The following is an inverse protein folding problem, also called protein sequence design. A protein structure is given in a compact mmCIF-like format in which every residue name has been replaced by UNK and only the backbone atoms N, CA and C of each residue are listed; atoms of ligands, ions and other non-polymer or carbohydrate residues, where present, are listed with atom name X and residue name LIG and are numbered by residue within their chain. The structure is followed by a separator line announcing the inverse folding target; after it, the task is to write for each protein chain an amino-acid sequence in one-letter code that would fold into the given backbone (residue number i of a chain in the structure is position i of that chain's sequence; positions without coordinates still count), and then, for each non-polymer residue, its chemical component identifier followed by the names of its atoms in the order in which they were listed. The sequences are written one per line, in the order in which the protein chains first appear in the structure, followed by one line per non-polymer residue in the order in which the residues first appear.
data_IF_265956597135
#
_entry.id   IF_265956597135
#
_cell.length_a   1.000
_cell.length_b   1.000
_cell.length_c   1.000
_cell.angle_alpha   90.00
_cell.angle_beta   90.00
_cell.angle_gamma   90.00
#
_symmetry.space_group_name_H-M   'P 1'
#
loop_
_entity.id
_entity.type
_entity.pdbx_description
1 polymer ?
#
# COMPACT_ATOMS: atom_id res chain seq x y z
N UNK A 1 -27.65 18.84 16.45
CA UNK A 1 -26.93 19.89 14.80
C UNK A 1 -25.94 18.61 14.34
N UNK A 2 -25.90 17.81 13.13
CA UNK A 2 -24.76 16.88 12.80
C UNK A 2 -23.56 17.65 12.62
N UNK A 3 -22.32 17.15 13.64
CA UNK A 3 -21.04 17.52 13.52
C UNK A 3 -20.61 17.46 12.00
N UNK A 4 -19.85 18.43 11.68
CA UNK A 4 -19.03 18.36 10.25
C UNK A 4 -17.66 18.81 9.89
N UNK A 5 -16.94 18.74 9.44
CA UNK A 5 -16.06 18.96 9.46
C UNK A 5 -15.49 20.01 8.38
N UNK A 6 -16.31 20.36 7.41
CA UNK A 6 -16.29 21.10 6.27
C UNK A 6 -17.37 22.59 5.88
N UNK A 7 -17.46 22.49 7.15
CA UNK A 7 -17.76 24.20 7.55
C UNK A 7 -16.50 25.25 7.77
N UNK A 8 -16.04 25.57 7.13
CA UNK A 8 -14.93 26.58 7.28
C UNK A 8 -15.04 27.62 8.49
N UNK A 9 -13.76 27.23 9.43
CA UNK A 9 -13.63 28.38 10.76
C UNK A 9 -12.74 29.11 10.65
N UNK A 10 -11.70 28.93 9.81
CA UNK A 10 -10.99 29.65 9.10
C UNK A 10 -11.16 30.74 7.96
N UNK A 11 -10.11 31.52 8.00
CA UNK A 11 -10.10 32.70 6.66
C UNK A 11 -9.50 31.56 5.26
N UNK A 12 -10.51 32.03 4.25
CA UNK A 12 -10.25 30.90 2.89
C UNK A 12 -8.56 30.77 2.10
N UNK A 13 -8.32 32.08 2.64
CA UNK A 13 -6.38 32.40 2.43
C UNK A 13 -5.11 31.06 3.64
N UNK A 14 -6.42 30.51 4.60
CA UNK A 14 -5.51 29.44 5.11
C UNK A 14 -5.73 28.51 5.33
N UNK A 15 -6.98 27.95 4.25
CA UNK A 15 -7.44 26.89 3.96
C UNK A 15 -6.20 25.31 3.54
N UNK A 16 -6.31 24.61 3.62
CA UNK A 16 -5.13 23.43 3.31
C UNK A 16 -5.40 23.19 2.10
N UNK A 17 -5.08 23.43 0.91
CA UNK A 17 -5.12 22.71 -0.30
C UNK A 17 -5.97 21.40 -0.56
N UNK A 18 -5.35 20.17 0.10
CA UNK A 18 -6.14 19.46 0.14
C UNK A 18 -7.55 18.97 0.89
N UNK A 19 -7.36 20.07 1.89
CA UNK A 19 -8.89 20.09 2.73
C UNK A 19 -9.90 20.66 1.60
N UNK A 20 -9.53 21.17 0.94
CA UNK A 20 -10.56 22.49 0.24
C UNK A 20 -10.75 21.73 -1.21
N UNK A 21 -9.96 21.28 -1.52
CA UNK A 21 -10.13 19.65 -2.72
C UNK A 21 -11.17 19.06 -2.46
N UNK A 22 -10.85 18.36 -1.24
CA UNK A 22 -11.90 17.33 -0.51
C UNK A 22 -13.44 17.95 -0.13
N UNK A 23 -13.64 19.20 -0.23
CA UNK A 23 -14.45 19.99 0.19
C UNK A 23 -15.30 20.43 -0.89
N UNK A 24 -14.67 20.78 -2.00
CA UNK A 24 -15.49 21.37 -3.33
C UNK A 24 -15.57 20.72 -4.09
N UNK A 25 -14.71 19.46 -4.30
CA UNK A 25 -14.93 18.52 -5.64
C UNK A 25 -15.94 17.41 -5.53
N UNK A 26 -17.00 17.54 -6.51
CA UNK A 26 -18.17 16.89 -6.63
C UNK A 26 -17.78 15.36 -6.59
N UNK A 27 -16.78 14.91 -6.75
CA UNK A 27 -16.42 13.37 -7.03
C UNK A 27 -15.65 13.19 -5.47
N UNK A 28 -15.28 13.94 -4.76
CA UNK A 28 -15.23 13.71 -3.20
C UNK A 28 -16.59 13.41 -2.04
N UNK A 29 -17.95 13.77 -2.65
CA UNK A 29 -19.31 13.57 -1.49
C UNK A 29 -19.08 12.28 -1.05
N UNK A 30 -18.64 11.44 -1.69
CA UNK A 30 -18.45 9.75 -0.45
C UNK A 30 -17.63 9.86 0.76
N UNK A 31 -16.29 10.42 0.58
CA UNK A 31 -15.49 10.34 1.41
C UNK A 31 -15.67 11.93 2.06
N UNK A 32 -16.30 12.99 2.06
CA UNK A 32 -16.77 14.14 2.67
C UNK A 32 -17.71 13.56 3.72
N UNK A 33 -18.66 12.74 3.33
CA UNK A 33 -19.82 12.33 4.20
C UNK A 33 -19.28 11.55 4.96
N UNK A 34 -18.40 9.98 4.74
CA UNK A 34 -18.40 9.15 5.19
C UNK A 34 -16.58 9.86 6.33
N UNK A 35 -16.37 11.11 6.00
CA UNK A 35 -15.45 11.95 7.21
C UNK A 35 -16.44 12.19 8.40
N UNK A 36 -17.35 12.78 8.04
CA UNK A 36 -18.15 14.13 8.86
C UNK A 36 -18.99 12.59 9.88
N UNK A 37 -19.47 11.35 8.96
CA UNK A 37 -20.11 10.38 9.31
C UNK A 37 -18.60 9.63 10.96
N UNK A 38 -17.91 9.36 10.39
CA UNK A 38 -16.54 8.93 11.46
C UNK A 38 -16.50 10.08 12.31
N UNK A 39 -16.35 12.09 11.92
CA UNK A 39 -16.55 12.61 13.37
C UNK A 39 -17.07 12.77 14.04
N UNK A 40 -18.43 12.28 13.51
CA UNK A 40 -19.57 12.80 14.38
C UNK A 40 -19.60 11.83 15.73
N UNK A 41 -18.56 10.57 15.89
CA UNK A 41 -18.64 10.19 17.31
C UNK A 41 -17.16 10.31 17.08
N UNK A 42 -16.38 11.37 16.89
CA UNK A 42 -14.79 12.08 17.51
C UNK A 42 -15.08 13.06 18.49
N UNK A 43 -14.30 12.70 19.72
CA UNK A 43 -14.13 13.46 20.49
C UNK A 43 -12.80 14.22 20.66
N UNK A 44 -13.22 15.63 19.95
CA UNK A 44 -12.02 16.62 20.16
C UNK A 44 -11.77 17.39 21.45
N UNK A 45 -10.85 16.81 22.43
CA UNK A 45 -10.39 16.70 23.76
C UNK A 45 -9.97 18.48 23.84
N UNK A 46 -9.22 18.85 22.78
CA UNK A 46 -8.29 19.96 23.12
C UNK A 46 -8.94 21.16 22.71
N UNK A 47 -10.61 21.04 21.35
CA UNK A 47 -11.03 21.69 20.78
C UNK A 47 -10.32 22.58 20.01
N UNK A 48 -9.70 22.04 19.57
CA UNK A 48 -8.78 22.34 18.20
C UNK A 48 -8.80 21.94 16.84
N UNK A 49 -8.91 20.29 16.86
CA UNK A 49 -9.03 19.43 16.13
C UNK A 49 -9.84 20.50 14.34
N UNK A 50 -10.81 20.52 14.73
CA UNK A 50 -11.52 21.29 13.47
C UNK A 50 -10.44 22.26 12.57
N UNK A 51 -9.84 23.27 13.57
CA UNK A 51 -9.34 24.15 13.19
C UNK A 51 -8.26 23.52 12.56
N UNK A 52 -7.38 22.20 12.82
CA UNK A 52 -5.89 22.12 12.54
C UNK A 52 -6.50 21.21 11.41
N UNK A 53 -7.71 20.42 11.09
CA UNK A 53 -7.84 19.88 10.25
C UNK A 53 -8.12 20.54 8.73
N UNK A 54 -8.36 21.72 9.01
CA UNK A 54 -8.64 22.62 8.06
C UNK A 54 -7.30 23.65 7.72
N UNK A 55 -6.65 23.53 8.54
CA UNK A 55 -5.47 24.12 7.81
C UNK A 55 -3.75 23.06 8.26
N UNK A 56 -2.82 23.48 8.74
CA UNK A 56 -1.54 23.12 8.49
C UNK A 56 -1.49 21.28 9.39
N UNK A 57 -2.20 21.12 10.07
CA UNK A 57 -2.41 19.84 10.58
C UNK A 57 -3.42 18.86 10.16
N UNK A 58 -3.60 19.37 8.74
CA UNK A 58 -4.84 18.30 8.19
C UNK A 58 -4.05 16.82 7.55
N UNK A 59 -2.84 16.51 7.61
CA UNK A 59 -2.50 15.05 7.22
C UNK A 59 -2.46 14.73 8.72
N UNK A 60 -2.14 14.73 9.51
CA UNK A 60 -2.24 14.41 10.82
C UNK A 60 -3.28 13.88 11.53
N UNK A 61 -4.36 15.11 11.46
CA UNK A 61 -5.79 14.74 11.94
C UNK A 61 -6.71 13.86 10.53
N UNK A 62 -6.23 13.96 9.72
CA UNK A 62 -7.00 12.83 8.53
C UNK A 62 -6.52 11.56 9.18
N UNK A 63 -5.09 11.10 9.63
CA UNK A 63 -4.95 9.97 9.47
C UNK A 63 -5.16 9.52 11.71
N UNK A 64 -5.21 10.37 12.23
CA UNK A 64 -6.22 10.37 13.26
C UNK A 64 -7.60 9.84 13.15
N UNK A 65 -7.82 10.31 12.14
CA UNK A 65 -9.36 9.93 12.38
C UNK A 65 -9.59 8.78 11.86
N UNK A 66 -8.54 8.07 10.40
CA UNK A 66 -8.29 7.22 10.04
C UNK A 66 -8.24 5.84 11.06
N UNK A 67 -7.80 6.34 11.83
CA UNK A 67 -7.10 5.02 13.26
C UNK A 67 -8.91 5.36 14.41
N UNK A 68 -9.46 6.10 14.21
CA UNK A 68 -10.53 6.29 15.43
C UNK A 68 -11.88 5.67 14.35
N UNK A 69 -11.55 5.76 13.32
CA UNK A 69 -12.71 4.82 12.29
C UNK A 69 -11.96 3.47 12.51
N UNK A 70 -11.27 2.87 12.46
CA UNK A 70 -10.49 1.43 12.42
C UNK A 70 -10.63 0.98 13.84
N UNK A 71 -10.41 1.61 14.85
CA UNK A 71 -10.80 1.08 16.17
C UNK A 71 -12.48 1.05 16.51
N UNK A 72 -13.03 2.01 16.44
CA UNK A 72 -14.81 1.91 16.54
C UNK A 72 -15.21 0.95 15.51
N UNK A 73 -14.89 1.03 14.03
CA UNK A 73 -16.02 0.03 13.31
C UNK A 73 -15.33 -1.37 13.26
N UNK A 74 -13.88 -1.94 14.02
CA UNK A 74 -13.55 -3.16 14.47
C UNK A 74 -13.95 -3.45 15.38
N UNK A 75 -14.86 -2.40 16.50
CA UNK A 75 -14.78 -3.63 17.94
C UNK A 75 -14.12 -3.26 18.97
N UNK A 76 -13.65 -2.02 18.77
CA UNK A 76 -12.38 -1.93 19.64
C UNK A 76 -13.45 -1.01 20.92
N UNK A 77 -13.15 -0.87 22.65
CA UNK A 77 -13.59 0.08 23.22
C UNK A 77 -12.52 1.26 23.60
N UNK A 78 -12.42 2.37 23.36
CA UNK A 78 -11.58 3.02 23.70
C UNK A 78 -11.81 4.15 24.79
N UNK A 79 -10.79 4.04 25.50
CA UNK A 79 -11.05 5.05 26.62
C UNK A 79 -10.65 6.55 26.40
N UNK A 80 -11.03 7.20 26.37
CA UNK A 80 -11.35 8.57 26.25
C UNK A 80 -10.69 9.79 27.03
N UNK A 81 -10.46 9.09 28.80
CA UNK A 81 -10.34 9.82 29.52
C UNK A 81 -8.82 10.74 29.60
N UNK A 82 -8.02 10.09 28.84
CA UNK A 82 -6.66 10.58 28.58
C UNK A 82 -6.13 11.28 27.09
N UNK A 83 -5.57 12.24 27.37
CA UNK A 83 -4.99 13.13 25.79
C UNK A 83 -3.91 12.72 25.40
N UNK A 84 -3.08 11.77 25.86
CA UNK A 84 -1.97 11.45 25.53
C UNK A 84 -1.80 10.11 26.24
N UNK A 85 -1.01 8.60 25.12
CA UNK A 85 -1.51 8.62 24.12
C UNK A 85 -2.52 9.01 23.65
N UNK A 86 -2.48 9.14 21.94
CA UNK A 86 -3.57 9.28 21.09
C UNK A 86 -5.03 8.69 21.33
N UNK A 87 -4.63 7.08 21.83
CA UNK A 87 -5.89 6.19 21.85
C UNK A 87 -5.23 5.18 22.87
N UNK A 88 -5.87 4.97 23.85
CA UNK A 88 -6.08 3.79 24.74
C UNK A 88 -7.21 2.99 24.47
N UNK A 89 -7.03 1.44 23.30
CA UNK A 89 -7.79 0.48 23.21
C UNK A 89 -7.72 -0.75 23.70
N UNK A 90 -9.14 -0.97 23.95
CA UNK A 90 -9.39 -2.42 24.33
C UNK A 90 -10.23 -3.70 23.59
N UNK A 91 -9.29 -4.98 23.83
CA UNK A 91 -10.58 -5.76 22.88
C UNK A 91 -10.03 -7.02 23.43
N UNK A 92 -10.84 -7.87 23.45
CA UNK A 92 -10.70 -9.50 24.34
C UNK A 92 -10.07 -9.66 25.46
N UNK A 93 -10.05 -8.31 26.62
CA UNK A 93 -9.50 -8.33 27.59
C UNK A 93 -8.14 -7.75 27.79
N UNK A 94 -7.73 -7.34 26.62
CA UNK A 94 -6.38 -7.19 26.46
C UNK A 94 -6.57 -5.10 25.90
N UNK A 95 -5.18 -4.76 27.33
CA UNK A 95 -5.69 -2.75 26.78
C UNK A 95 -4.04 -2.23 26.27
N UNK A 96 -3.96 -1.95 24.90
CA UNK A 96 -3.43 -1.48 24.38
C UNK A 96 -3.49 0.03 24.12
N UNK A 97 -2.18 0.69 24.05
CA UNK A 97 -1.71 2.03 24.08
C UNK A 97 -1.13 2.56 22.80
N UNK A 98 -1.68 3.36 22.19
CA UNK A 98 -1.17 3.76 20.67
C UNK A 98 -1.02 5.47 20.60
N UNK A 99 -0.03 5.50 20.25
CA UNK A 99 0.38 7.18 19.66
C UNK A 99 0.23 6.73 18.32
N UNK A 100 -0.09 7.96 17.50
CA UNK A 100 -0.18 8.08 16.28
C UNK A 100 1.13 9.17 15.66
N UNK A 101 1.42 9.22 14.59
CA UNK A 101 2.10 9.76 14.07
C UNK A 101 2.46 9.90 12.20
N UNK A 102 2.96 10.94 11.64
CA UNK A 102 2.34 10.66 10.48
C UNK A 102 4.33 11.21 9.82
N UNK A 103 4.61 11.01 8.67
CA UNK A 103 6.12 11.86 7.84
C UNK A 103 5.47 12.53 7.23
N UNK A 104 5.49 13.87 7.27
CA UNK A 104 5.00 14.64 6.46
C UNK A 104 6.17 15.31 5.94
N UNK A 105 5.87 16.53 4.81
CA UNK A 105 7.50 17.41 4.01
C UNK A 105 8.16 17.72 5.12
N UNK A 106 9.36 17.79 5.22
CA UNK A 106 10.29 17.98 5.86
C UNK A 106 10.97 19.50 5.17
N UNK A 107 11.30 20.23 6.19
CA UNK A 107 12.20 21.70 5.65
C UNK A 107 13.45 20.86 5.97
N UNK A 108 14.00 20.16 6.49
CA UNK A 108 15.43 19.75 7.24
C UNK A 108 16.29 20.14 6.54
N UNK A 109 17.43 21.26 6.49
CA UNK A 109 18.58 21.18 5.48
C UNK A 109 19.10 20.16 4.82
N UNK A 110 19.27 18.93 5.64
CA UNK A 110 19.34 17.54 4.50
C UNK A 110 18.50 17.08 3.40
N UNK A 111 17.44 17.18 4.11
CA UNK A 111 15.81 17.05 3.03
C UNK A 111 15.81 18.33 1.96
N UNK A 112 16.02 19.69 2.47
CA UNK A 112 15.90 20.36 1.41
C UNK A 112 17.10 20.53 0.55
N UNK A 113 18.46 19.91 0.73
CA UNK A 113 19.42 19.91 -0.17
C UNK A 113 19.48 18.30 -1.20
N UNK A 114 19.28 17.30 -0.59
CA UNK A 114 19.74 15.84 -0.89
C UNK A 114 18.41 14.98 -0.91
N UNK A 115 16.64 15.79 -0.63
CA UNK A 115 15.74 14.55 -0.30
C UNK A 115 15.38 15.08 -2.13
N UNK A 116 14.40 13.81 -2.44
CA UNK A 116 13.81 13.92 -4.09
C UNK A 116 12.48 13.90 -3.98
N UNK A 117 11.59 14.38 -4.74
CA UNK A 117 10.49 14.17 -5.45
C UNK A 117 10.16 12.99 -6.03
N UNK A 118 9.17 11.97 -5.77
CA UNK A 118 8.68 11.03 -6.13
C UNK A 118 8.66 10.93 -7.65
N UNK A 119 7.59 12.11 -7.94
CA UNK A 119 7.58 12.48 -9.09
C UNK A 119 8.67 12.13 -10.50
N UNK A 120 9.60 12.89 -9.96
CA UNK A 120 11.10 13.01 -10.28
C UNK A 120 11.86 11.76 -10.50
N UNK A 121 11.60 10.54 -9.64
CA UNK A 121 12.29 9.65 -9.95
C UNK A 121 12.22 8.53 -11.26
N UNK A 122 13.60 8.76 -11.88
CA UNK A 122 13.75 7.37 -13.29
C UNK A 122 13.82 6.52 -12.32
N UNK A 123 13.45 5.10 -13.05
CA UNK A 123 13.45 3.83 -12.63
C UNK A 123 15.08 3.52 -11.82
N UNK A 124 16.05 3.80 -12.17
CA UNK A 124 17.34 3.88 -11.80
C UNK A 124 17.64 4.13 -10.35
N UNK A 125 16.37 5.38 -10.21
CA UNK A 125 16.65 5.99 -8.78
C UNK A 125 15.96 5.46 -7.78
N UNK A 126 15.05 4.76 -8.22
CA UNK A 126 13.58 4.56 -7.23
C UNK A 126 14.21 3.32 -6.13
N UNK A 127 14.87 2.84 -6.45
CA UNK A 127 15.85 1.15 -5.60
C UNK A 127 16.58 2.24 -4.63
N UNK A 128 17.17 3.00 -4.90
CA UNK A 128 18.34 3.75 -3.90
C UNK A 128 17.40 4.77 -3.14
N UNK A 129 15.78 5.19 -3.69
CA UNK A 129 14.93 6.31 -3.00
C UNK A 129 14.63 5.21 -2.12
N UNK A 130 13.86 4.33 -2.49
CA UNK A 130 13.27 3.03 -1.33
C UNK A 130 14.26 2.52 -0.12
N UNK A 131 14.99 2.16 -0.39
CA UNK A 131 16.23 1.62 0.24
C UNK A 131 17.18 2.71 1.25
N UNK A 132 16.83 3.83 0.85
CA UNK A 132 18.13 4.92 1.39
C UNK A 132 16.68 6.39 2.69
N UNK A 133 16.00 6.76 1.44
CA UNK A 133 15.60 7.94 1.49
C UNK A 133 14.43 7.57 2.75
N UNK A 134 13.63 6.41 2.42
CA UNK A 134 11.92 6.29 2.81
C UNK A 134 12.07 5.61 4.65
N UNK A 135 13.51 4.94 4.58
CA UNK A 135 13.88 4.33 5.92
C UNK A 135 13.88 6.06 6.99
N UNK A 136 14.99 6.74 6.29
CA UNK A 136 14.86 8.50 7.07
C UNK A 136 13.90 9.24 6.95
N UNK A 137 13.06 9.46 6.14
CA UNK A 137 11.75 10.13 6.02
C UNK A 137 10.68 9.38 7.56
N UNK A 138 10.63 8.02 7.57
CA UNK A 138 9.73 6.94 8.52
C UNK A 138 10.60 7.29 9.89
N UNK A 139 12.01 6.71 9.88
CA UNK A 139 12.94 6.93 11.51
C UNK A 139 12.76 8.08 11.99
N UNK A 140 12.57 9.11 11.80
CA UNK A 140 12.67 10.61 12.35
C UNK A 140 11.48 10.63 12.81
N UNK A 141 9.79 10.53 12.23
CA UNK A 141 8.76 10.64 13.69
C UNK A 141 9.17 9.48 14.41
N UNK A 142 9.23 8.19 14.02
CA UNK A 142 9.42 7.56 15.07
C UNK A 142 10.06 7.70 16.36
N UNK A 143 11.59 7.92 16.10
CA UNK A 143 12.42 8.50 17.07
C UNK A 143 11.99 9.95 18.18
N UNK A 144 11.19 10.33 17.49
CA UNK A 144 10.80 11.69 17.61
C UNK A 144 9.40 11.23 18.83
N UNK A 145 8.28 10.19 18.51
CA UNK A 145 7.44 9.79 19.45
C UNK A 145 8.39 8.77 20.47
N UNK A 146 9.26 7.67 20.00
CA UNK A 146 10.21 7.07 21.50
C UNK A 146 10.52 8.02 22.35
N UNK A 147 10.95 8.94 22.01
CA UNK A 147 11.89 10.16 22.63
C UNK A 147 10.44 10.75 23.77
N UNK A 148 9.21 10.42 23.93
CA UNK A 148 8.00 11.18 24.42
C UNK A 148 7.86 10.56 25.47
N UNK A 149 8.67 8.87 25.40
CA UNK A 149 8.34 8.03 26.25
C UNK A 149 6.83 8.01 27.02
N UNK A 150 5.94 7.63 26.34
CA UNK A 150 4.18 7.70 26.27
C UNK A 150 4.22 6.62 27.29
N UNK A 151 5.00 5.55 27.51
CA UNK A 151 4.86 4.29 27.89
C UNK A 151 5.18 4.74 30.03
N UNK A 152 5.32 5.28 30.18
CA UNK A 152 5.48 5.75 31.13
C UNK A 152 4.61 6.55 32.27
N UNK A 153 3.20 6.95 30.69
CA UNK A 153 2.34 7.69 31.64
C UNK A 153 1.31 6.57 32.37
N UNK A 154 0.71 6.90 33.67
CA UNK A 154 0.04 5.65 34.42
C UNK A 154 -0.99 5.13 33.88
N UNK A 155 -1.95 5.45 32.53
CA UNK A 155 -2.65 4.78 32.14
C UNK A 155 -1.88 3.93 30.96
N UNK A 156 -0.34 3.89 30.74
CA UNK A 156 0.01 2.67 29.82
C UNK A 156 0.64 1.96 30.61
N UNK A 157 0.67 1.65 31.95
CA UNK A 157 0.93 0.91 32.80
C UNK A 157 0.48 -0.63 32.40
N UNK A 158 1.51 -1.39 32.52
CA UNK A 158 1.20 -3.04 31.51
C UNK A 158 0.37 -3.39 30.53
N UNK A 159 0.35 -1.96 29.78
CA UNK A 159 -0.41 -2.15 28.61
C UNK A 159 0.80 -2.27 27.61
N UNK A 160 0.72 -2.94 26.32
CA UNK A 160 1.42 -3.00 25.23
C UNK A 160 1.56 -1.40 25.02
N UNK A 161 2.40 -0.81 24.07
CA UNK A 161 3.07 0.56 23.34
C UNK A 161 2.99 0.52 22.21
N UNK A 162 1.99 0.99 21.22
CA UNK A 162 2.43 0.92 19.54
C UNK A 162 2.11 2.37 19.20
N UNK A 163 3.34 2.59 18.30
CA UNK A 163 3.57 3.75 17.47
C UNK A 163 2.44 3.44 15.99
N UNK A 164 1.44 4.32 15.58
CA UNK A 164 1.03 4.24 14.22
C UNK A 164 1.34 4.84 13.40
N UNK A 165 1.87 4.99 12.24
CA UNK A 165 2.57 5.49 11.30
C UNK A 165 2.05 5.36 9.61
N UNK A 166 1.94 6.67 9.06
CA UNK A 166 1.46 6.58 7.63
C UNK A 166 2.34 7.50 6.90
N UNK A 167 2.94 7.57 5.76
CA UNK A 167 3.94 8.17 4.93
C UNK A 167 2.74 9.23 4.28
N UNK A 168 3.48 10.34 4.41
CA UNK A 168 2.70 11.63 4.07
C UNK A 168 3.23 13.05 3.26
N UNK A 169 4.81 12.55 2.86
CA UNK A 169 6.36 13.49 2.59
C UNK A 169 6.30 13.82 1.58
N UNK A 170 5.22 13.30 0.45
CA UNK A 170 5.29 13.61 -0.88
C UNK A 170 3.96 13.20 -1.31
N UNK A 171 3.17 13.95 -2.18
CA UNK A 171 1.88 13.40 -3.09
C UNK A 171 1.68 11.83 -3.41
N UNK A 172 2.87 11.48 -3.79
CA UNK A 172 2.73 10.20 -4.29
C UNK A 172 3.39 8.81 -2.92
N UNK A 173 3.45 9.23 -1.87
CA UNK A 173 4.11 9.09 -0.64
C UNK A 173 3.39 7.47 -0.75
N UNK A 174 1.98 6.84 -0.95
CA UNK A 174 1.28 6.27 -0.51
C UNK A 174 1.18 4.61 -1.49
N UNK A 175 2.40 5.39 -2.40
CA UNK A 175 2.73 4.28 -3.30
C UNK A 175 3.66 2.80 -2.58
N UNK A 176 4.43 3.58 -1.77
CA UNK A 176 5.60 2.36 -1.35
C UNK A 176 4.42 1.46 0.28
N UNK A 177 4.50 0.31 0.16
CA UNK A 177 4.10 -0.31 0.89
C UNK A 177 5.15 -0.35 2.41
N UNK A 178 5.04 -1.22 3.27
CA UNK A 178 5.50 -1.65 4.57
C UNK A 178 7.27 -2.34 4.07
N UNK A 179 7.35 -2.73 2.97
CA UNK A 179 8.51 -3.14 2.51
C UNK A 179 10.09 -2.52 3.21
N UNK A 180 9.74 -1.29 3.07
CA UNK A 180 11.56 -0.30 3.38
C UNK A 180 11.33 -0.24 4.55
N UNK A 181 10.07 -0.22 5.68
CA UNK A 181 10.23 0.41 6.71
C UNK A 181 10.44 -1.24 7.55
N UNK A 182 9.98 -2.26 7.34
CA UNK A 182 10.18 -3.73 7.47
C UNK A 182 11.85 -3.79 7.38
N UNK A 183 11.81 -3.81 6.52
CA UNK A 183 13.98 -3.78 6.22
C UNK A 183 14.61 -3.37 7.30
N UNK A 184 14.06 -1.66 7.47
CA UNK A 184 14.89 -0.93 8.71
C UNK A 184 14.57 -1.42 10.06
N UNK A 185 13.34 -1.59 10.21
CA UNK A 185 13.45 -2.03 11.72
C UNK A 185 13.25 -2.97 12.30
N UNK A 186 13.73 -4.12 11.17
CA UNK A 186 14.22 -5.94 11.68
C UNK A 186 15.79 -5.54 11.03
N UNK A 187 16.51 -4.66 10.33
CA UNK A 187 17.77 -4.83 9.19
C UNK A 187 17.99 -5.98 9.09
N UNK A 188 17.38 -6.79 8.23
CA UNK A 188 17.02 -8.07 7.31
C UNK A 188 16.63 -7.79 6.45
N UNK A 189 17.39 -8.13 4.96
CA UNK A 189 17.05 -8.26 3.16
C UNK A 189 17.31 -9.13 3.02
N UNK A 190 16.51 -9.74 1.76
CA UNK A 190 16.51 -11.07 1.28
C UNK A 190 16.95 -10.87 -0.06
N UNK A 191 17.86 -11.30 -0.30
CA UNK A 191 18.49 -11.66 -1.70
C UNK A 191 18.07 -13.29 -2.61
N UNK A 192 17.64 -12.68 -4.01
CA UNK A 192 16.70 -13.86 -4.51
C UNK A 192 17.78 -15.17 -5.12
N UNK A 193 17.99 -16.35 -4.88
CA UNK A 193 18.72 -17.50 -5.48
C UNK A 193 17.48 -18.22 -6.43
N UNK A 194 18.12 -18.07 -7.72
CA UNK A 194 17.27 -19.02 -9.07
C UNK A 194 18.23 -20.59 -8.52
N UNK A 195 17.45 -21.44 -8.91
CA UNK A 195 17.73 -22.93 -9.23
C UNK A 195 18.04 -22.87 -10.72
N UNK A 196 18.34 -23.81 -11.65
CA UNK A 196 18.91 -23.83 -12.77
C UNK A 196 17.34 -24.69 -13.11
N UNK A 197 16.92 -24.86 -12.44
CA UNK A 197 14.85 -25.08 -12.62
C UNK A 197 13.64 -24.26 -12.66
N UNK A 198 14.38 -22.80 -12.15
CA UNK A 198 13.66 -21.96 -12.21
C UNK A 198 13.12 -21.24 -10.88
N UNK A 199 13.17 -22.52 -9.84
CA UNK A 199 12.94 -21.97 -8.47
C UNK A 199 13.81 -21.09 -7.78
N UNK A 200 12.98 -20.08 -6.87
CA UNK A 200 13.78 -19.42 -6.36
C UNK A 200 13.47 -19.84 -5.05
N UNK A 201 15.30 -20.03 -4.13
CA UNK A 201 15.37 -19.94 -2.58
C UNK A 201 15.83 -17.88 -2.11
N UNK A 202 15.64 -17.64 -1.25
CA UNK A 202 16.09 -17.04 -0.09
C UNK A 202 17.00 -16.94 0.50
N UNK A 203 18.18 -15.88 0.10
CA UNK A 203 19.57 -15.73 1.55
C UNK A 203 18.69 -14.40 2.30
N UNK A 204 18.64 -14.90 3.50
CA UNK A 204 19.09 -13.56 4.40
C UNK A 204 20.34 -13.07 4.27
N UNK A 205 20.40 -11.77 4.87
CA UNK A 205 21.45 -10.52 3.97
C UNK A 205 21.51 -9.59 5.31
N UNK A 206 22.61 -9.36 5.88
CA UNK A 206 22.02 -7.95 6.63
C UNK A 206 21.89 -6.48 5.74
N UNK A 207 21.00 -5.51 6.30
CA UNK A 207 20.82 -4.35 5.65
C UNK A 207 22.04 -3.84 6.19
N UNK A 208 22.44 -2.71 4.57
CA UNK A 208 23.64 -1.56 5.06
C UNK A 208 23.17 -0.52 5.58
N UNK A 209 23.72 0.43 5.90
CA UNK A 209 23.39 1.78 6.66
C UNK A 209 22.43 2.82 5.51
N UNK A 210 21.37 3.05 6.12
CA UNK A 210 20.72 4.34 5.25
C UNK A 210 21.38 5.88 4.94
N UNK A 211 21.53 5.73 3.89
CA UNK A 211 22.41 7.18 3.99
C UNK A 211 22.00 7.77 3.20
N UNK A 212 21.68 9.20 3.27
CA UNK A 212 21.13 10.19 2.63
C UNK A 212 21.90 11.60 2.96
N UNK A 213 22.48 12.44 1.80
CA UNK A 213 23.71 13.75 2.22
C UNK A 213 24.95 13.13 3.67
N UNK A 214 24.35 13.87 4.32
CA UNK A 214 25.19 14.15 6.28
C UNK A 214 24.21 12.91 7.19
N UNK A 215 22.80 12.72 6.88
CA UNK A 215 22.38 12.01 7.68
C UNK A 215 22.57 10.41 7.29
N UNK A 216 22.74 9.80 8.18
CA UNK A 216 22.73 8.39 8.54
C UNK A 216 21.58 7.70 8.98
N UNK A 217 21.08 6.80 8.99
CA UNK A 217 20.46 5.56 10.25
C UNK A 217 20.73 4.01 9.79
N UNK A 218 21.36 3.31 10.94
CA UNK A 218 21.69 2.30 11.42
C UNK A 218 20.32 1.63 11.07
N UNK A 219 20.57 0.33 10.56
CA UNK A 219 19.29 -0.90 10.13
C UNK A 219 19.20 -1.36 11.79
N UNK A 220 17.87 -2.11 11.76
CA UNK A 220 17.45 -2.66 12.78
C UNK A 220 16.92 -2.21 13.95
N UNK A 221 16.05 -1.23 13.75
CA UNK A 221 16.10 -0.30 14.78
C UNK A 221 15.33 -0.74 16.02
N UNK A 222 14.64 -2.34 15.93
CA UNK A 222 13.93 -2.54 17.44
C UNK A 222 15.41 -2.86 18.14
N UNK A 223 16.30 -3.19 17.24
CA UNK A 223 17.82 -3.40 18.38
C UNK A 223 18.77 -2.98 18.24
N UNK A 224 19.13 -1.72 17.93
CA UNK A 224 19.64 -0.66 17.84
C UNK A 224 19.66 0.66 18.87
N UNK A 225 18.60 0.45 19.48
CA UNK A 225 18.64 1.39 20.93
C UNK A 225 17.41 0.63 22.20
N UNK A 226 17.85 -0.29 22.99
CA UNK A 226 17.66 0.12 24.15
C UNK A 226 16.47 0.45 24.59
N UNK A 227 16.02 1.45 24.43
CA UNK A 227 14.38 2.33 24.98
C UNK A 227 13.64 1.58 23.77
N UNK A 228 14.10 1.01 22.48
CA UNK A 228 12.81 0.44 21.74
C UNK A 228 12.23 -0.69 22.65
N UNK A 229 12.81 -1.24 23.33
CA UNK A 229 12.14 -2.32 24.10
C UNK A 229 10.75 -2.16 25.28
N UNK A 230 10.62 -0.45 24.86
CA UNK A 230 9.17 -0.23 25.38
C UNK A 230 8.01 -0.43 23.97
N UNK A 231 8.55 -0.17 23.00
CA UNK A 231 6.93 -0.24 21.95
C UNK A 231 7.62 -1.70 21.78
N UNK A 232 5.40 -1.88 21.55
CA UNK A 232 5.70 -3.51 21.07
C UNK A 232 5.82 -3.84 19.83
N UNK A 233 4.86 -2.81 19.33
CA UNK A 233 4.67 -2.47 17.75
C UNK A 233 5.01 -1.41 17.09
N UNK A 234 5.18 -1.24 15.24
CA UNK A 234 4.42 -0.51 14.63
C UNK A 234 3.54 -0.96 13.71
N UNK A 235 2.49 -0.31 13.88
CA UNK A 235 1.66 -0.06 12.79
C UNK A 235 1.08 0.76 11.70
N UNK A 236 1.78 0.49 10.75
CA UNK A 236 1.99 0.78 9.39
C UNK A 236 0.45 0.89 8.55
N UNK A 237 0.30 1.95 7.99
CA UNK A 237 -0.69 2.28 6.66
C UNK A 237 0.16 2.67 5.41
N UNK A 238 -0.19 2.37 4.22
CA UNK A 238 -0.65 3.25 3.47
C UNK A 238 -1.64 3.64 2.92
N UNK A 239 -2.68 2.83 3.57
CA UNK A 239 -4.01 2.86 2.69
C UNK A 239 -5.36 4.06 3.96
N UNK A 240 -4.81 4.52 4.36
CA UNK A 240 -5.21 5.24 6.02
C UNK A 240 -5.25 6.75 5.05
N UNK A 241 -5.76 7.35 3.62
CA UNK A 241 -6.02 8.55 3.42
C UNK A 241 -7.08 8.75 2.37
N UNK A 242 -7.45 9.72 1.96
CA UNK A 242 -8.49 10.02 1.01
C UNK A 242 -9.68 8.70 0.35
N UNK A 243 -8.80 7.97 -0.26
CA UNK A 243 -8.76 6.88 -0.78
C UNK A 243 -10.12 5.87 -0.24
N UNK A 244 -9.19 5.49 1.11
CA UNK A 244 -10.35 4.41 1.94
C UNK A 244 -11.25 5.28 2.11
N UNK A 245 -11.66 6.76 2.32
CA UNK A 245 -12.43 7.16 3.35
C UNK A 245 -13.79 7.37 1.90
N UNK A 246 -12.98 7.15 0.75
CA UNK A 246 -14.39 7.46 -0.44
C UNK A 246 -14.90 5.96 -0.62
N UNK A 247 -13.85 5.08 -0.54
CA UNK A 247 -14.24 3.63 -0.75
C UNK A 247 -15.31 3.21 0.12
N UNK A 248 -15.09 3.62 1.36
CA UNK A 248 -15.76 3.07 2.83
C UNK A 248 -17.62 3.74 2.63
N UNK A 249 -17.05 5.44 2.11
CA UNK A 249 -18.30 6.22 2.06
C UNK A 249 -19.16 5.59 0.30
N UNK A 250 -18.48 5.38 -0.45
CA UNK A 250 -19.14 4.90 -1.39
C UNK A 250 -20.10 3.14 -1.26
N UNK A 251 -19.00 1.86 -0.42
CA UNK A 251 -19.64 0.95 -0.43
C UNK A 251 -20.90 1.09 0.87
N UNK A 252 -20.91 1.87 1.79
CA UNK A 252 -21.98 1.83 2.79
C UNK A 252 -23.34 3.04 2.03
N UNK A 253 -22.58 3.22 0.88
CA UNK A 253 -23.96 4.43 0.19
C UNK A 253 -23.97 5.44 0.37
N UNK A 254 -23.46 6.28 0.99
CA UNK A 254 -22.89 7.52 1.68
C UNK A 254 -22.41 8.51 0.46
N UNK A 255 -23.24 9.58 -0.44
CA UNK A 255 -23.04 10.31 -1.50
C UNK A 255 -22.60 9.88 -2.34
N UNK A 256 -22.98 8.54 -2.87
CA UNK A 256 -22.27 7.87 -4.42
C UNK A 256 -23.52 8.62 -5.69
N UNK A 257 -24.88 9.02 -5.61
CA UNK A 257 -25.32 9.61 -6.47
C UNK A 257 -24.79 10.37 -7.17
N UNK A 258 -24.49 10.01 -8.45
CA UNK A 258 -23.76 10.25 -10.06
C UNK A 258 -22.39 10.03 -10.08
N UNK A 259 -21.38 8.97 -8.78
CA UNK A 259 -20.43 9.12 -9.23
C UNK A 259 -20.03 7.33 -9.48
N UNK A 260 -19.11 7.37 -10.50
CA UNK A 260 -18.05 6.18 -10.57
C UNK A 260 -17.02 6.25 -10.00
N UNK A 261 -16.97 4.78 -9.60
CA UNK A 261 -15.80 4.86 -8.44
C UNK A 261 -15.04 3.46 -8.97
N UNK A 262 -13.52 3.78 -9.31
CA UNK A 262 -12.53 2.21 -9.71
C UNK A 262 -11.97 2.33 -7.96
N UNK A 263 -11.23 1.47 -7.68
CA UNK A 263 -10.08 0.48 -7.25
C UNK A 263 -9.17 -0.23 -8.21
N UNK A 264 -7.87 0.43 -8.12
CA UNK A 264 -6.75 -0.65 -8.95
C UNK A 264 -5.52 -0.59 -8.08
N UNK A 265 -4.76 -1.26 -8.73
CA UNK A 265 -3.29 -1.04 -7.99
C UNK A 265 -2.61 -2.65 -7.84
N UNK A 266 -1.70 -2.67 -6.47
CA UNK A 266 -0.70 -3.67 -6.73
C UNK A 266 -1.32 -4.88 -5.05
N UNK A 267 -1.46 -5.70 -5.24
CA UNK A 267 -1.39 -6.74 -3.94
C UNK A 267 -0.18 -8.45 -4.09
N UNK A 268 0.02 -8.63 -2.89
CA UNK A 268 0.30 -9.81 -2.83
C UNK A 268 -0.01 -10.92 -3.53
N UNK A 269 1.18 -11.74 -4.32
CA UNK A 269 0.29 -13.17 -4.89
C UNK A 269 0.71 -13.90 -3.85
N UNK A 270 -0.73 -14.80 -3.82
CA UNK A 270 -0.70 -15.82 -2.59
C UNK A 270 0.15 -17.02 -3.08
N UNK A 271 0.19 -16.97 -4.39
CA UNK A 271 0.45 -18.84 -4.88
C UNK A 271 2.08 -18.55 -3.96
N UNK A 272 2.52 -19.87 -3.38
CA UNK A 272 3.63 -20.04 -2.98
C UNK A 272 4.95 -19.79 -3.93
N UNK A 273 4.96 -20.14 -5.16
CA UNK A 273 6.10 -19.67 -5.67
C UNK A 273 6.05 -18.02 -6.44
N UNK A 274 5.14 -17.61 -6.42
CA UNK A 274 4.93 -16.05 -6.86
C UNK A 274 6.15 -15.15 -6.36
N UNK A 275 6.57 -14.42 -7.55
CA UNK A 275 7.97 -13.84 -7.22
C UNK A 275 7.37 -12.31 -7.23
N UNK A 276 6.37 -12.11 -7.66
CA UNK A 276 5.77 -10.69 -8.38
C UNK A 276 4.07 -10.53 -7.70
N UNK A 277 4.14 -9.31 -7.57
CA UNK A 277 2.87 -8.43 -7.12
C UNK A 277 1.46 -8.92 -8.50
N UNK A 278 0.46 -8.91 -7.58
CA UNK A 278 -0.47 -9.12 -9.32
C UNK A 278 -1.45 -7.83 -9.19
N UNK A 279 -1.14 -7.40 -9.97
CA UNK A 279 -2.11 -6.25 -10.54
C UNK A 279 -3.54 -6.57 -10.36
N UNK A 280 -4.33 -5.83 -10.01
CA UNK A 280 -5.80 -5.75 -10.14
C UNK A 280 -6.51 -4.52 -10.18
N UNK A 281 -8.46 -4.40 -10.43
CA UNK A 281 -8.65 -3.27 -10.56
C UNK A 281 -10.16 -3.99 -10.94
N UNK A 282 -10.81 -3.07 -9.86
CA UNK A 282 -12.07 -3.50 -10.29
C UNK A 282 -13.20 -1.90 -9.65
N UNK A 283 -14.97 -2.27 -10.22
CA UNK A 283 -15.80 -1.28 -10.04
C UNK A 283 -16.01 -1.35 -8.67
N UNK A 284 -15.82 -0.13 -8.15
CA UNK A 284 -16.45 -0.30 -6.73
C UNK A 284 -18.27 -0.18 -6.80
N UNK A 285 -19.18 -0.27 -7.85
CA UNK A 285 -20.15 -0.63 -7.63
C UNK A 285 -20.49 -2.17 -7.72
N UNK A 286 -19.33 -2.72 -7.73
CA UNK A 286 -19.70 -4.21 -8.10
C UNK A 286 -18.42 -5.04 -7.11
N UNK A 287 -17.75 -4.89 -6.16
CA UNK A 287 -17.02 -5.01 -5.96
C UNK A 287 -16.62 -6.06 -5.18
N UNK A 288 -15.67 -7.12 -5.45
CA UNK A 288 -15.29 -8.58 -5.50
C UNK A 288 -15.75 -8.65 -3.76
N UNK A 289 -15.09 -8.14 -2.68
CA UNK A 289 -15.37 -8.26 -1.70
C UNK A 289 -15.94 -6.95 -0.69
N UNK A 290 -16.17 -6.64 0.85
CA UNK A 290 -16.18 -5.81 1.10
C UNK A 290 -15.40 -5.59 2.19
N UNK A 291 -14.81 -4.09 1.81
CA UNK A 291 -13.43 -3.78 2.23
C UNK A 291 -13.50 -3.35 4.02
N UNK A 292 -12.75 -3.86 4.54
CA UNK A 292 -12.80 -3.45 6.10
C UNK A 292 -12.11 -2.12 6.65
N UNK A 293 -11.37 -1.41 7.29
CA UNK A 293 -11.11 -0.52 7.94
C UNK A 293 -9.40 -1.01 7.85
N UNK A 294 -9.32 -1.83 8.94
CA UNK A 294 -8.16 -2.60 9.02
C UNK A 294 -7.02 -3.45 7.73
N UNK A 295 -7.82 -3.70 6.30
CA UNK A 295 -7.43 -3.29 5.17
C UNK A 295 -6.69 -2.46 4.99
N UNK A 296 -5.17 -2.91 4.41
CA UNK A 296 -3.87 -2.11 4.23
C UNK A 296 -3.07 -1.71 5.34
N UNK A 297 -3.51 -2.07 6.36
CA UNK A 297 -2.73 -2.24 7.73
C UNK A 297 -1.51 -3.46 8.01
N UNK A 298 -0.30 -2.73 8.10
CA UNK A 298 0.96 -3.91 8.61
C UNK A 298 1.13 -3.28 9.88
N UNK A 299 0.83 -5.13 11.14
CA UNK A 299 1.54 -4.51 12.24
C UNK A 299 3.26 -5.35 12.20
N UNK A 300 3.88 -4.21 12.47
CA UNK A 300 5.23 -4.83 12.47
C UNK A 300 5.85 -5.27 14.01
N UNK A 301 5.47 -6.73 14.56
CA UNK A 301 5.65 -6.90 15.75
C UNK A 301 7.52 -6.69 16.23
N UNK A 302 7.51 -6.12 17.45
CA UNK A 302 8.74 -5.74 18.04
C UNK A 302 9.27 -7.33 18.76
N UNK A 303 10.27 -7.91 17.98
CA UNK A 303 11.09 -8.72 18.40
C UNK A 303 11.73 -9.11 19.89
N UNK A 304 12.18 -7.49 20.81
CA UNK A 304 12.75 -7.39 21.55
C UNK A 304 11.51 -6.66 22.74
N UNK A 305 10.75 -6.48 22.50
CA UNK A 305 9.13 -5.83 23.20
C UNK A 305 9.34 -6.63 24.66
N UNK A 306 9.51 -5.39 26.07
CA UNK A 306 9.19 -6.19 27.14
C UNK A 306 7.61 -6.57 27.63
N UNK A 307 6.92 -5.67 26.91
CA UNK A 307 5.42 -6.16 26.93
C UNK A 307 5.24 -6.18 25.76
N UNK A 308 5.22 -7.41 24.92
CA UNK A 308 4.75 -7.62 23.48
C UNK A 308 3.40 -7.53 23.20
N UNK A 309 3.39 -7.24 21.82
CA UNK A 309 1.89 -7.19 21.29
C UNK A 309 1.09 -8.42 21.02
N UNK A 310 -0.01 -8.93 21.19
CA UNK A 310 -0.84 -10.02 21.17
C UNK A 310 -0.60 -10.03 19.37
N UNK A 311 -0.52 -11.08 18.57
CA UNK A 311 -0.22 -11.14 17.39
C UNK A 311 -1.75 -10.64 16.51
N UNK A 312 -3.02 -11.08 17.11
CA UNK A 312 -4.02 -11.18 16.19
C UNK A 312 -4.90 -9.99 17.37
N UNK A 313 -4.15 -8.53 18.37
CA UNK A 313 -5.00 -7.80 18.85
C UNK A 313 -5.51 -6.81 17.83
N UNK A 314 -4.33 -6.31 16.35
CA UNK A 314 -5.35 -5.71 15.57
C UNK A 314 -5.83 -6.43 14.47
N UNK A 315 -6.98 -6.62 14.33
CA UNK A 315 -8.28 -7.81 13.37
C UNK A 315 -8.03 -6.83 11.63
N UNK A 316 -7.83 -7.45 11.20
CA UNK A 316 -8.20 -7.67 9.51
C UNK A 316 -6.92 -6.96 8.89
N UNK A 317 -5.60 -6.68 9.78
CA UNK A 317 -4.59 -6.32 9.69
C UNK A 317 -3.70 -7.41 9.52
N UNK A 318 -2.26 -7.16 8.35
CA UNK A 318 -1.50 -8.20 8.38
C UNK A 318 -0.55 -8.10 9.48
N UNK A 319 0.21 -9.08 10.30
CA UNK A 319 0.43 -9.58 10.93
C UNK A 319 2.63 -9.97 10.67
N UNK A 320 3.26 -9.17 10.74
CA UNK A 320 4.76 -9.26 10.57
C UNK A 320 5.70 -9.45 11.64
N UNK A 321 6.44 -10.46 11.96
CA UNK A 321 6.97 -11.08 12.71
C UNK A 321 8.19 -11.97 12.52
N UNK A 322 9.29 -11.18 12.93
CA UNK A 322 10.99 -12.40 13.32
C UNK A 322 10.69 -13.63 13.50
N UNK A 323 10.98 -14.82 13.36
CA UNK A 323 10.96 -16.02 13.59
C UNK A 323 12.71 -16.55 12.91
N UNK A 324 13.43 -17.47 13.99
CA UNK A 324 14.72 -17.97 13.85
C UNK A 324 14.92 -16.73 12.35
N UNK A 325 15.28 -15.59 12.78
CA UNK A 325 16.09 -14.42 11.54
C UNK A 325 15.58 -14.48 10.17
N UNK A 326 14.63 -14.97 10.20
CA UNK A 326 13.25 -14.76 9.06
C UNK A 326 12.25 -13.69 9.58
N UNK A 327 11.70 -12.85 8.75
CA UNK A 327 10.54 -11.86 8.61
C UNK A 327 9.51 -13.24 8.34
N UNK A 328 8.26 -13.19 8.88
CA UNK A 328 7.49 -13.87 8.29
C UNK A 328 5.82 -12.98 8.45
N UNK A 329 5.11 -12.72 7.56
CA UNK A 329 3.79 -12.28 7.15
C UNK A 329 2.28 -13.29 7.32
N UNK A 330 2.03 -12.75 8.24
CA UNK A 330 0.59 -14.03 8.73
C UNK A 330 -0.40 -12.91 8.41
N UNK A 331 -1.41 -12.95 7.72
CA UNK A 331 -2.25 -12.33 7.21
C UNK A 331 -3.51 -12.67 6.31
N UNK A 332 -4.69 -11.81 5.75
CA UNK A 332 -5.71 -11.82 4.97
C UNK A 332 -4.69 -12.10 3.60
N UNK A 333 -4.33 -13.26 3.23
CA UNK A 333 -3.56 -13.53 2.25
C UNK A 333 -4.19 -13.07 0.76
N UNK A 334 -5.49 -12.98 0.21
CA UNK A 334 -5.67 -12.56 -1.38
C UNK A 334 -6.52 -10.86 -1.01
N UNK A 335 -6.27 -9.87 0.64
CA UNK A 335 -6.69 -8.40 0.81
C UNK A 335 -5.32 -7.90 0.74
N UNK A 336 -4.28 -8.34 0.89
CA UNK A 336 -3.28 -7.31 0.99
C UNK A 336 -2.19 -6.58 -0.24
N UNK A 337 -3.21 -5.27 0.26
CA UNK A 337 -2.85 -4.19 -0.86
C UNK A 337 -0.80 -3.72 -0.72
N UNK A 338 -0.46 -3.97 -1.82
CA UNK A 338 0.92 -3.60 -1.74
C UNK A 338 0.84 -1.65 -2.39
N UNK A 339 0.04 -1.25 -2.83
CA UNK A 339 -0.34 -0.15 -2.86
C UNK A 339 -1.50 0.09 -3.91
N UNK A 340 -2.49 0.68 -3.56
CA UNK A 340 -3.98 1.01 -4.28
C UNK A 340 -4.03 2.41 -4.76
N UNK A 341 -4.80 2.89 -6.10
CA UNK A 341 -5.30 3.91 -6.37
C UNK A 341 -6.60 4.00 -6.58
N UNK A 342 -7.47 5.10 -6.18
CA UNK A 342 -9.02 4.70 -6.19
C UNK A 342 -9.39 6.25 -7.14
N UNK A 343 -10.00 6.03 -8.17
CA UNK A 343 -10.24 7.08 -9.25
C UNK A 343 -11.58 7.26 -8.39
N UNK A 344 -11.82 8.40 -8.43
CA UNK A 344 -13.71 8.89 -8.77
C UNK A 344 -14.02 9.83 -9.60
N UNK A 345 -15.18 9.54 -10.85
CA UNK A 345 -15.72 10.81 -11.35
C UNK A 345 -16.85 11.31 -11.08
N UNK A 346 -17.25 12.87 -11.62
CA UNK A 346 -19.47 12.58 -11.03
C UNK A 346 -19.63 12.88 -12.70
N UNK A 347 -20.67 12.30 -12.67
CA UNK A 347 -21.66 12.21 -13.96
C UNK A 347 -22.77 12.86 -13.61
N UNK A 348 -23.24 13.15 -12.38
CA UNK A 348 -24.65 13.48 -11.80
C UNK A 348 -25.62 12.70 -12.66
N UNK A 349 -26.86 13.24 -13.46
CA UNK A 349 -27.83 12.77 -13.73
C UNK A 349 -27.21 11.96 -14.88
N UNK A 350 -26.40 12.33 -15.47
CA UNK A 350 -25.87 11.76 -16.79
C UNK A 350 -25.03 10.12 -16.95
N UNK A 351 -25.17 9.74 -15.36
CA UNK A 351 -25.00 8.76 -15.10
C UNK A 351 -25.55 7.41 -15.57
N UNK A 352 -26.68 7.49 -15.64
CA UNK A 352 -28.13 6.66 -16.04
C UNK A 352 -27.84 6.22 -17.41
N UNK A 353 -27.36 7.62 -18.28
CA UNK A 353 -26.51 7.58 -19.93
C UNK A 353 -25.44 7.29 -20.38
N UNK A 354 -24.81 7.19 -19.19
CA UNK A 354 -23.04 7.08 -19.06
C UNK A 354 -22.90 5.60 -18.79
N UNK A 355 -23.76 4.28 -18.43
CA UNK A 355 -23.69 3.03 -18.23
C UNK A 355 -23.36 2.56 -19.53
N UNK A 356 -24.10 2.47 -21.07
CA UNK A 356 -23.58 2.39 -21.71
C UNK A 356 -22.31 2.68 -22.92
N UNK A 357 -22.10 4.12 -22.21
CA UNK A 357 -20.85 4.71 -23.09
C UNK A 357 -19.79 4.10 -21.79
N UNK A 358 -19.69 4.15 -20.73
CA UNK A 358 -18.96 3.54 -19.98
C UNK A 358 -18.49 2.39 -19.39
N UNK A 359 -19.34 0.87 -19.95
CA UNK A 359 -18.56 -0.33 -21.28
C UNK A 359 -17.44 -0.39 -20.85
N UNK A 360 -15.74 0.37 -21.50
CA UNK A 360 -14.76 0.28 -21.37
C UNK A 360 -13.68 -0.09 -20.45
N UNK A 361 -14.40 0.63 -19.46
CA UNK A 361 -13.72 0.37 -17.93
C UNK A 361 -14.22 -0.85 -17.74
N UNK A 362 -12.63 -2.13 -17.86
CA UNK A 362 -12.97 -3.53 -17.15
C UNK A 362 -13.26 -3.24 -15.97
N UNK A 363 -14.51 -4.22 -15.69
CA UNK A 363 -15.08 -4.13 -14.78
C UNK A 363 -14.34 -5.18 -13.36
N UNK A 364 -13.46 -5.98 -13.51
CA UNK A 364 -12.47 -7.23 -13.05
C UNK A 364 -11.30 -7.68 -13.92
N UNK A 365 -10.60 -7.01 -13.60
CA UNK A 365 -8.83 -7.24 -14.37
C UNK A 365 -8.11 -7.76 -12.74
N UNK A 366 -7.49 -8.99 -13.47
CA UNK A 366 -6.72 -9.67 -12.46
C UNK A 366 -5.15 -9.98 -13.67
N UNK A 367 -4.15 -9.04 -12.99
CA UNK A 367 -3.07 -10.06 -13.89
C UNK A 367 -2.24 -10.74 -13.28
N UNK A 368 -1.25 -11.53 -13.11
CA UNK A 368 -0.47 -11.98 -11.77
C UNK A 368 0.31 -13.00 -12.14
N UNK A 369 1.39 -13.03 -11.49
CA UNK A 369 2.29 -14.48 -11.54
C UNK A 369 2.00 -15.71 -11.33
N UNK A 370 2.30 -16.66 -12.16
CA UNK A 370 1.69 -17.83 -12.12
C UNK A 370 3.14 -18.56 -12.18
N UNK A 371 3.09 -20.13 -11.86
CA UNK A 371 4.28 -20.91 -11.55
C UNK A 371 4.46 -21.07 -13.22
N UNK A 372 5.96 -21.63 -13.63
CA UNK A 372 6.55 -22.36 -14.71
C UNK A 372 5.38 -23.37 -14.85
N UNK A 373 4.70 -24.48 -14.05
CA UNK A 373 3.87 -25.46 -14.41
C UNK A 373 2.82 -24.72 -15.10
N UNK A 374 2.07 -24.31 -14.16
CA UNK A 374 0.64 -23.63 -14.96
C UNK A 374 0.75 -22.71 -16.18
N UNK A 375 1.95 -22.09 -16.19
CA UNK A 375 1.90 -21.18 -17.73
C UNK A 375 2.38 -22.46 -18.77
N UNK A 376 3.07 -23.38 -18.87
CA UNK A 376 3.32 -24.78 -19.79
C UNK A 376 2.09 -25.24 -19.80
N UNK A 377 0.89 -25.51 -19.05
CA UNK A 377 -0.01 -25.87 -18.86
C UNK A 377 -0.89 -25.48 -19.87
N UNK A 378 -1.02 -24.01 -19.48
CA UNK A 378 -1.92 -23.06 -20.45
C UNK A 378 -1.47 -23.15 -21.73
N UNK A 379 -0.46 -22.69 -22.21
CA UNK A 379 0.50 -21.88 -23.35
C UNK A 379 0.48 -23.78 -24.34
N UNK A 380 0.71 -24.58 -23.14
CA UNK A 380 0.27 -25.89 -24.39
C UNK A 380 2.10 -26.41 -24.53
N UNK A 381 3.50 -25.60 -24.26
CA UNK A 381 4.70 -25.33 -24.76
C UNK A 381 5.09 -26.71 -23.46
N UNK A 382 6.39 -27.63 -23.97
CA UNK A 382 7.09 -28.13 -23.68
C UNK A 382 8.24 -27.38 -23.17
N UNK A 383 8.60 -26.22 -22.60
CA UNK A 383 9.26 -25.02 -22.17
C UNK A 383 10.02 -24.03 -23.24
N UNK A 384 11.11 -23.06 -23.29
CA UNK A 384 11.12 -22.05 -24.04
C UNK A 384 11.02 -22.41 -25.50
N UNK A 385 10.37 -22.03 -26.67
CA UNK A 385 10.66 -22.51 -27.98
C UNK A 385 11.82 -22.00 -28.41
N UNK A 386 12.57 -21.09 -28.33
CA UNK A 386 13.82 -20.62 -28.41
C UNK A 386 15.05 -20.99 -27.33
N UNK A 387 14.69 -21.42 -26.63
CA UNK A 387 15.52 -22.29 -25.77
C UNK A 387 16.51 -20.95 -25.20
N UNK A 388 15.50 -19.75 -24.36
CA UNK A 388 15.36 -18.63 -24.67
C UNK A 388 15.47 -18.87 -22.88
N UNK A 389 16.40 -18.52 -21.86
CA UNK A 389 15.97 -18.23 -20.40
C UNK A 389 14.94 -17.50 -19.55
N UNK A 390 14.26 -17.54 -19.06
CA UNK A 390 12.37 -17.05 -18.82
C UNK A 390 12.68 -17.22 -17.11
N UNK A 391 12.07 -15.81 -16.55
CA UNK A 391 12.76 -16.08 -14.84
C UNK A 391 11.33 -15.09 -14.56
N UNK A 392 9.98 -15.58 -15.09
CA UNK A 392 8.79 -14.86 -14.69
C UNK A 392 7.87 -14.95 -15.54
N UNK A 393 6.70 -15.59 -15.30
CA UNK A 393 5.37 -15.99 -15.75
C UNK A 393 4.23 -15.13 -15.58
N UNK A 394 3.24 -14.94 -16.41
CA UNK A 394 1.87 -14.06 -16.04
C UNK A 394 1.24 -15.04 -16.62
N UNK A 395 -0.30 -14.24 -15.69
CA UNK A 395 -1.29 -14.61 -16.86
C UNK A 395 -2.64 -14.00 -16.42
N UNK A 396 -3.77 -13.33 -17.07
CA UNK A 396 -4.80 -12.75 -16.50
C UNK A 396 -5.48 -14.06 -16.48
N UNK A 397 -7.11 -13.60 -15.37
CA UNK A 397 -7.53 -14.39 -14.60
C UNK A 397 -8.49 -14.84 -15.91
N UNK A 398 -8.84 -14.87 -17.09
CA UNK A 398 -9.04 -15.61 -18.51
C UNK A 398 -8.31 -16.05 -19.18
N UNK A 399 -7.05 -16.71 -18.67
CA UNK A 399 -5.66 -17.00 -18.88
C UNK A 399 -5.92 -16.74 -20.93
N UNK A 400 -6.52 -15.74 -21.42
CA UNK A 400 -6.34 -14.83 -23.00
C UNK A 400 -4.78 -14.88 -23.18
N UNK A 401 -3.94 -13.85 -22.31
CA UNK A 401 -2.82 -13.44 -22.40
C UNK A 401 -2.13 -13.93 -21.22
N UNK A 402 -0.65 -14.05 -22.10
CA UNK A 402 0.31 -14.84 -21.08
C UNK A 402 1.46 -13.98 -21.14
N UNK A 403 1.93 -13.45 -19.95
CA UNK A 403 3.37 -13.08 -20.47
C UNK A 403 4.56 -13.41 -19.84
N UNK A 404 5.85 -13.11 -20.29
CA UNK A 404 7.23 -13.73 -19.69
C UNK A 404 8.41 -12.32 -19.69
N UNK A 405 8.95 -13.07 -18.90
CA UNK A 405 10.44 -12.01 -18.59
C UNK A 405 11.11 -12.89 -18.88
N UNK A 406 12.04 -11.88 -19.73
CA UNK A 406 13.69 -13.15 -20.54
C UNK A 406 14.33 -11.79 -19.90
N UNK A 407 15.60 -12.68 -19.46
CA UNK A 407 16.87 -11.67 -19.29
C UNK A 407 17.98 -11.90 -20.58
N UNK A 408 18.64 -10.92 -20.48
CA UNK A 408 19.66 -10.62 -21.48
C UNK A 408 20.64 -10.91 -21.07
N UNK A 409 21.66 -12.03 -21.00
CA UNK A 409 22.63 -12.28 -19.93
C UNK A 409 23.77 -11.22 -20.86
N UNK A 410 23.90 -10.85 -21.91
CA UNK A 410 25.16 -9.91 -22.52
C UNK A 410 24.99 -8.73 -22.10
N UNK A 411 24.45 -8.10 -21.39
CA UNK A 411 24.24 -6.76 -21.03
C UNK A 411 23.61 -6.49 -20.11
N UNK A 412 22.83 -7.78 -19.22
CA UNK A 412 22.33 -7.46 -17.70
C UNK A 412 21.10 -6.95 -17.86
N UNK A 413 20.29 -6.89 -19.00
CA UNK A 413 19.14 -5.80 -18.92
C UNK A 413 18.04 -6.86 -19.37
N UNK A 414 16.64 -6.35 -19.17
CA UNK A 414 15.30 -7.63 -19.24
C UNK A 414 14.63 -7.13 -20.15
N UNK A 415 14.23 -8.34 -21.15
CA UNK A 415 12.95 -8.02 -21.67
C UNK A 415 11.84 -8.57 -21.09
N UNK A 416 10.45 -8.56 -22.10
CA UNK A 416 8.90 -8.94 -21.66
C UNK A 416 8.75 -9.45 -23.22
N UNK A 417 8.06 -10.88 -23.08
CA UNK A 417 6.88 -11.08 -24.13
C UNK A 417 5.52 -11.31 -23.68
N UNK A 418 4.31 -10.87 -24.78
CA UNK A 418 3.13 -11.16 -24.53
C UNK A 418 2.56 -11.77 -25.33
N UNK A 419 1.88 -12.85 -25.09
CA UNK A 419 1.81 -14.08 -25.88
C UNK A 419 0.05 -14.04 -25.98
N UNK A 420 -0.66 -14.49 -27.22
CA UNK A 420 -1.94 -14.85 -26.89
C UNK A 420 -2.16 -15.63 -28.48
N UNK A 421 -3.70 -16.13 -28.05
CA UNK A 421 -3.55 -17.26 -29.53
C UNK A 421 -4.15 -16.87 -30.95
N UNK A 422 -3.67 -17.68 -31.60
CA UNK A 422 -4.17 -17.17 -32.90
C UNK A 422 -5.17 -18.16 -33.57
N UNK A 423 -5.29 -18.06 -34.85
CA UNK A 423 -6.39 -18.68 -35.15
C UNK A 423 -6.79 -20.15 -35.49
N UNK A 424 -5.16 -20.88 -34.83
CA UNK A 424 -5.49 -22.05 -34.93
C UNK A 424 -5.25 -22.37 -33.45
N UNK A 425 -5.60 -21.52 -32.32
CA UNK A 425 -5.65 -21.80 -31.12
C UNK A 425 -4.47 -21.52 -30.12
N UNK A 426 -3.31 -21.60 -31.11
CA UNK A 426 -1.78 -21.67 -30.04
C UNK A 426 -1.29 -20.57 -29.87
N UNK A 427 -0.51 -20.48 -29.07
CA UNK A 427 0.12 -19.15 -28.31
C UNK A 427 1.19 -18.41 -29.02
N UNK A 428 0.89 -17.42 -29.37
CA UNK A 428 1.93 -16.73 -29.94
C UNK A 428 2.24 -15.41 -29.88
N UNK A 429 4.04 -15.03 -29.81
CA UNK A 429 4.25 -13.58 -29.08
C UNK A 429 3.11 -12.37 -30.15
N UNK A 430 2.68 -11.47 -29.25
CA UNK A 430 1.84 -10.60 -30.05
C UNK A 430 2.19 -8.77 -29.40
N UNK A 431 3.44 -9.16 -28.79
CA UNK A 431 4.18 -7.95 -28.09
C UNK A 431 4.73 -8.26 -27.53
N UNK A 432 5.98 -7.82 -27.66
CA UNK A 432 7.25 -7.26 -26.59
C UNK A 432 7.81 -6.48 -26.39
N UNK A 433 8.91 -6.37 -25.30
CA UNK A 433 9.91 -5.29 -25.15
C UNK A 433 11.23 -5.64 -24.76
N UNK A 434 12.11 -5.07 -24.89
CA UNK A 434 13.89 -4.86 -24.07
C UNK A 434 14.27 -3.47 -23.55
N UNK A 435 15.70 -3.96 -23.42
CA UNK A 435 16.08 -3.08 -22.81
C UNK A 435 16.20 -2.67 -21.61
N UNK A 436 15.30 -3.04 -20.39
CA UNK A 436 14.74 -2.57 -19.55
C UNK A 436 15.98 -3.22 -18.29
N UNK A 437 16.04 -1.64 -17.52
CA UNK A 437 17.52 -1.80 -16.32
C UNK A 437 17.10 -3.26 -15.67
N UNK A 438 15.94 -2.93 -15.06
CA UNK A 438 15.55 -4.03 -13.57
C UNK A 438 14.36 -4.91 -14.27
N UNK A 439 14.20 -5.96 -12.99
CA UNK A 439 13.25 -6.99 -13.29
C UNK A 439 12.00 -6.27 -12.99
N UNK A 440 11.85 -5.57 -11.94
CA UNK A 440 10.39 -4.92 -11.47
C UNK A 440 10.53 -4.20 -12.80
N UNK A 441 10.82 -3.26 -13.17
CA UNK A 441 10.44 -2.50 -14.31
C UNK A 441 9.85 -3.73 -15.77
N UNK A 442 10.65 -4.82 -16.03
CA UNK A 442 10.12 -5.26 -16.72
C UNK A 442 8.65 -6.21 -16.25
N UNK A 443 8.83 -6.58 -15.16
CA UNK A 443 7.48 -7.24 -14.89
C UNK A 443 6.16 -6.04 -14.51
N UNK A 444 6.09 -4.82 -14.23
CA UNK A 444 5.34 -3.68 -14.65
C UNK A 444 4.93 -3.74 -15.93
N UNK A 445 5.73 -3.44 -17.03
CA UNK A 445 5.71 -3.50 -18.33
C UNK A 445 5.28 -4.41 -18.63
N UNK A 446 5.22 -6.17 -18.83
CA UNK A 446 4.43 -7.06 -19.06
C UNK A 446 2.90 -7.01 -18.55
N UNK A 447 2.87 -6.41 -17.57
CA UNK A 447 1.82 -6.60 -16.90
C UNK A 447 0.81 -5.49 -17.86
N UNK A 448 1.45 -4.16 -17.87
CA UNK A 448 0.83 -3.16 -18.38
C UNK A 448 0.45 -3.45 -19.21
N UNK A 449 0.97 -4.14 -20.28
CA UNK A 449 0.64 -4.95 -21.55
C UNK A 449 -0.67 -5.69 -21.51
N UNK A 450 -0.17 -6.57 -20.71
CA UNK A 450 -1.49 -7.51 -20.78
C UNK A 450 -2.78 -6.74 -20.27
N UNK A 451 -2.94 -5.54 -19.86
CA UNK A 451 -3.86 -4.73 -19.25
C UNK A 451 -4.26 -4.12 -20.31
N UNK A 452 -3.62 -3.24 -21.00
CA UNK A 452 -3.90 -2.38 -22.06
C UNK A 452 -4.45 -3.30 -23.21
N UNK A 453 -4.38 -4.83 -23.48
CA UNK A 453 -4.97 -5.63 -24.25
C UNK A 453 -6.73 -6.27 -23.51
N UNK A 454 -6.24 -6.21 -22.25
CA UNK A 454 -7.61 -6.83 -21.56
C UNK A 454 -8.91 -5.16 -22.07
N UNK A 455 -8.31 -4.48 -22.36
CA UNK A 455 -9.29 -3.34 -22.28
C UNK A 455 -9.38 -2.76 -24.07
N UNK A 456 -9.26 -4.26 -24.90
CA UNK A 456 -10.01 -4.33 -25.91
C UNK A 456 -10.67 -5.88 -25.83
N UNK A 457 -11.87 -5.67 -26.65
CA UNK A 457 -12.63 -6.65 -27.63
C UNK A 457 -11.95 -7.72 -27.28
N UNK A 458 -10.60 -7.93 -28.35
CA UNK A 458 -10.00 -8.62 -29.34
C UNK A 458 -9.27 -9.80 -28.51
N UNK A 459 -9.34 -10.94 -28.72
CA UNK A 459 -8.46 -12.01 -27.77
C UNK A 459 -7.97 -13.24 -28.57
N UNK A 460 -8.42 -12.84 -30.08
CA UNK A 460 -7.60 -13.89 -31.21
C UNK A 460 -6.64 -12.94 -32.07
N UNK A 461 -5.28 -13.43 -32.45
CA UNK A 461 -4.22 -12.55 -32.86
C UNK A 461 -3.91 -13.26 -34.55
N UNK A 462 -4.29 -13.18 -35.59
CA UNK A 462 -4.27 -14.13 -36.79
C UNK A 462 -2.41 -13.97 -37.06
N UNK A 463 -1.86 -14.93 -36.76
CA UNK A 463 -0.66 -14.56 -37.79
C UNK A 463 -0.46 -15.63 -39.10
N UNK A 464 0.33 -15.29 -39.91
CA UNK A 464 0.60 -16.34 -40.99
C UNK A 464 1.62 -16.70 -40.80
N UNK A 465 1.49 -18.73 -40.80
CA UNK A 465 2.66 -19.37 -40.93
C UNK A 465 3.13 -19.09 -42.19
N UNK A 466 4.18 -18.12 -41.99
CA UNK A 466 5.49 -18.08 -43.00
C UNK A 466 6.47 -19.02 -42.16
#
# INVERSE_FOLDING_TARGET
MTKTLFAPVVAPEKLNAQYNMVRTDAAREPARRMIDDVFSTFEDKDGNFVQQFQTDGFNSRFFELYLHAYFERSGYMRDESFSAPDFIVSRNGVRVAVEATTSNPSSSPNIAEHGREISELSDVEVPDYVNNEIPIRLGSPLRSKLDKRYWEKSQCEGCPFVIAIQAFHDENALVFSSAALTRFLYGIEYAPVWSDEGDVRVRVASVPEHVLGSKTLSPGLFRSDPAWRHVSAILFTNNGALGKFSRMGYQTGLGCEGIKMQRFGWRYNAEPQAMDPSFFAYDMACPPFVETWGEGLDVLHNPVAEIPLPPDFFVDATQVHERDGKIYSEGCSWKETISSKTVSAYFGDALGHAREILAPFPFDIEVGAVSRAEFDEISGRQGSPLGIREEGWFADKTRSFLGVLVPDLSDSTWGWVVLARDSLGRFRCIKSGADLAERGIACEHVQQAIIGLLNQPQRIFPQDDC
#
